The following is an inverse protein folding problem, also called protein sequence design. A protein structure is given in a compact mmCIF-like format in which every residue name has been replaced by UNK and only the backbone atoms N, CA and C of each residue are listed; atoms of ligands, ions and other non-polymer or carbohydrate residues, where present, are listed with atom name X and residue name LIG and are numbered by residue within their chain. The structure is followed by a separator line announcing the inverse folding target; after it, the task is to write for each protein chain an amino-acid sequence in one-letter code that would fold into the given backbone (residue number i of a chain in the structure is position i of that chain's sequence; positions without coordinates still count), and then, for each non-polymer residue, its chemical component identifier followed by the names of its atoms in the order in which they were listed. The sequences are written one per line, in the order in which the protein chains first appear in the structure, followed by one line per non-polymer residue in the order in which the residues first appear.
data_IF_777592536630
#
_entry.id   IF_777592536630
#
_cell.length_a   1.000
_cell.length_b   1.000
_cell.length_c   1.000
_cell.angle_alpha   90.00
_cell.angle_beta   90.00
_cell.angle_gamma   90.00
#
_symmetry.space_group_name_H-M   'P 1'
#
loop_
_entity.id
_entity.type
_entity.pdbx_description
1 polymer ?
2 non-polymer ?
3 water ?
#
# COMPACT_ATOMS: atom_id res chain seq x y z
N UNK A 1 8.86 11.28 -23.82
CA UNK A 1 7.79 11.98 -24.54
C UNK A 1 6.45 11.32 -24.30
N UNK A 2 6.39 10.45 -23.30
CA UNK A 2 5.16 9.76 -22.91
C UNK A 2 5.35 9.03 -21.59
N UNK A 3 6.57 9.09 -21.04
CA UNK A 3 6.95 8.26 -19.89
C UNK A 3 7.22 9.07 -18.64
N UNK A 4 7.02 10.39 -18.70
CA UNK A 4 7.25 11.22 -17.53
C UNK A 4 6.18 10.98 -16.47
N UNK A 5 6.59 11.10 -15.22
CA UNK A 5 5.78 10.68 -14.10
C UNK A 5 5.00 11.80 -13.46
N UNK A 6 4.78 11.65 -12.16
CA UNK A 6 4.06 12.63 -11.37
C UNK A 6 4.81 13.96 -11.28
N UNK A 7 4.04 15.04 -11.17
CA UNK A 7 4.57 16.35 -10.95
C UNK A 7 3.75 17.13 -9.94
N UNK A 8 4.30 18.25 -9.50
CA UNK A 8 3.54 19.21 -8.72
C UNK A 8 3.05 18.68 -7.40
N UNK A 9 1.86 19.14 -7.02
CA UNK A 9 1.25 18.77 -5.74
C UNK A 9 0.93 17.27 -5.65
N UNK A 10 0.54 16.68 -6.78
CA UNK A 10 0.21 15.26 -6.85
C UNK A 10 1.46 14.43 -6.51
N UNK A 11 2.61 14.79 -7.08
CA UNK A 11 3.85 14.06 -6.80
C UNK A 11 4.21 14.11 -5.30
N UNK A 12 4.18 15.30 -4.72
CA UNK A 12 4.54 15.47 -3.31
C UNK A 12 3.58 14.67 -2.43
N UNK A 13 2.28 14.82 -2.69
CA UNK A 13 1.25 14.15 -1.90
C UNK A 13 1.40 12.62 -1.92
N UNK A 14 1.58 12.05 -3.10
CA UNK A 14 1.63 10.61 -3.23
C UNK A 14 2.98 10.04 -2.76
N UNK A 15 4.07 10.70 -3.11
CA UNK A 15 5.38 10.22 -2.66
C UNK A 15 5.55 10.38 -1.14
N UNK A 16 5.04 11.47 -0.58
CA UNK A 16 5.06 11.68 0.88
C UNK A 16 4.26 10.62 1.64
N UNK A 17 3.10 10.28 1.08
CA UNK A 17 2.21 9.32 1.71
C UNK A 17 2.82 7.93 1.62
N UNK A 18 3.49 7.64 0.51
CA UNK A 18 4.17 6.36 0.36
C UNK A 18 5.33 6.25 1.33
N UNK A 19 6.13 7.30 1.43
CA UNK A 19 7.28 7.29 2.32
C UNK A 19 6.85 7.08 3.77
N UNK A 20 5.71 7.65 4.16
CA UNK A 20 5.18 7.46 5.51
C UNK A 20 4.97 5.98 5.87
N UNK A 21 4.59 5.19 4.89
CA UNK A 21 4.44 3.76 5.13
C UNK A 21 5.78 3.14 5.42
N UNK A 22 6.75 3.44 4.57
CA UNK A 22 8.08 2.85 4.70
C UNK A 22 8.66 3.26 6.05
N UNK A 23 8.52 4.55 6.41
CA UNK A 23 9.02 5.03 7.68
C UNK A 23 8.35 4.31 8.85
N UNK A 24 7.04 4.14 8.78
CA UNK A 24 6.32 3.47 9.86
C UNK A 24 6.78 2.02 10.02
N UNK A 25 6.93 1.33 8.90
CA UNK A 25 7.30 -0.07 8.95
C UNK A 25 8.75 -0.19 9.43
N UNK A 26 9.63 0.72 9.00
CA UNK A 26 10.98 0.71 9.55
C UNK A 26 10.97 0.82 11.06
N UNK A 27 10.12 1.69 11.58
CA UNK A 27 10.05 1.90 13.03
C UNK A 27 9.47 0.68 13.75
N UNK A 28 8.46 0.06 13.17
CA UNK A 28 7.88 -1.18 13.69
C UNK A 28 8.96 -2.28 13.76
N UNK A 29 9.76 -2.37 12.70
CA UNK A 29 10.78 -3.39 12.63
C UNK A 29 11.82 -3.17 13.74
N UNK A 30 12.10 -1.92 14.04
CA UNK A 30 13.08 -1.59 15.08
C UNK A 30 12.55 -1.91 16.46
N UNK A 31 11.28 -1.61 16.70
CA UNK A 31 10.64 -1.98 17.95
C UNK A 31 10.66 -3.48 18.08
N UNK A 32 10.25 -4.19 17.03
CA UNK A 32 10.25 -5.63 17.08
C UNK A 32 11.61 -6.18 17.45
N UNK A 33 12.66 -5.63 16.84
CA UNK A 33 13.99 -6.12 17.06
C UNK A 33 14.40 -5.95 18.53
N UNK A 34 13.93 -4.87 19.15
CA UNK A 34 14.27 -4.59 20.54
C UNK A 34 13.59 -5.56 21.51
N UNK A 35 12.52 -6.21 21.05
CA UNK A 35 11.76 -7.16 21.86
C UNK A 35 11.96 -8.60 21.37
N UNK A 36 12.77 -8.77 20.34
CA UNK A 36 13.08 -10.09 19.82
C UNK A 36 11.96 -10.75 19.03
N UNK A 37 11.15 -9.94 18.35
CA UNK A 37 9.99 -10.44 17.61
C UNK A 37 10.30 -10.63 16.13
N UNK A 38 9.91 -11.79 15.60
CA UNK A 38 10.07 -12.09 14.19
C UNK A 38 8.69 -12.17 13.50
N UNK A 39 8.50 -11.37 12.46
CA UNK A 39 7.23 -11.32 11.75
C UNK A 39 7.03 -12.47 10.76
N UNK A 40 7.97 -13.41 10.72
CA UNK A 40 7.92 -14.53 9.77
C UNK A 40 6.55 -15.21 9.84
N UNK A 41 5.78 -15.13 8.75
CA UNK A 41 4.39 -15.55 8.75
C UNK A 41 4.20 -17.03 9.10
N UNK A 42 5.11 -17.88 8.63
CA UNK A 42 4.99 -19.32 8.86
C UNK A 42 5.30 -19.70 10.32
N UNK A 43 5.93 -18.78 11.04
CA UNK A 43 6.24 -18.95 12.46
C UNK A 43 5.40 -18.03 13.34
N UNK A 51 -4.84 -13.09 12.42
CA UNK A 51 -5.17 -14.31 13.15
C UNK A 51 -4.03 -14.70 14.09
N UNK A 52 -3.04 -13.81 14.25
CA UNK A 52 -1.88 -14.07 15.12
C UNK A 52 -2.28 -14.19 16.59
N UNK A 53 -1.44 -14.87 17.38
CA UNK A 53 -1.66 -15.00 18.81
C UNK A 53 -0.88 -13.94 19.61
N UNK A 54 -0.02 -13.19 18.93
CA UNK A 54 0.87 -12.24 19.59
C UNK A 54 0.35 -10.79 19.53
N UNK A 55 0.09 -10.18 20.72
CA UNK A 55 -0.43 -8.80 20.84
C UNK A 55 0.35 -7.75 20.05
N UNK A 56 1.67 -7.89 20.05
CA UNK A 56 2.51 -6.89 19.38
C UNK A 56 2.35 -6.96 17.88
N UNK A 57 2.33 -8.17 17.34
CA UNK A 57 2.11 -8.35 15.90
C UNK A 57 0.72 -7.81 15.53
N UNK A 58 -0.28 -8.02 16.38
CA UNK A 58 -1.61 -7.48 16.10
C UNK A 58 -1.57 -5.96 15.99
N UNK A 59 -0.94 -5.30 16.95
CA UNK A 59 -0.83 -3.83 16.95
C UNK A 59 -0.05 -3.36 15.73
N UNK A 60 1.02 -4.08 15.42
CA UNK A 60 1.88 -3.73 14.29
C UNK A 60 1.10 -3.74 13.00
N UNK A 61 0.31 -4.78 12.81
CA UNK A 61 -0.44 -4.86 11.58
C UNK A 61 -1.52 -3.76 11.51
N UNK A 62 -2.14 -3.39 12.63
CA UNK A 62 -3.10 -2.29 12.63
C UNK A 62 -2.41 -0.97 12.30
N UNK A 63 -1.30 -0.69 12.96
CA UNK A 63 -0.53 0.51 12.67
C UNK A 63 -0.12 0.59 11.19
N UNK A 64 0.45 -0.49 10.67
CA UNK A 64 0.95 -0.45 9.30
C UNK A 64 -0.19 -0.32 8.32
N UNK A 65 -1.27 -1.06 8.53
CA UNK A 65 -2.37 -1.00 7.57
C UNK A 65 -3.09 0.36 7.64
N UNK A 66 -3.12 1.03 8.80
CA UNK A 66 -3.65 2.41 8.87
C UNK A 66 -2.88 3.40 8.03
N UNK A 67 -1.55 3.44 8.19
CA UNK A 67 -0.76 4.38 7.41
C UNK A 67 -0.85 4.01 5.91
N UNK A 68 -0.88 2.72 5.61
CA UNK A 68 -0.94 2.30 4.22
C UNK A 68 -2.28 2.68 3.59
N UNK A 69 -3.36 2.57 4.33
CA UNK A 69 -4.66 2.90 3.77
C UNK A 69 -4.73 4.41 3.49
N UNK A 70 -4.06 5.24 4.29
CA UNK A 70 -4.07 6.69 4.02
C UNK A 70 -3.43 6.97 2.69
N UNK A 71 -2.37 6.23 2.41
CA UNK A 71 -1.71 6.30 1.10
C UNK A 71 -2.61 5.85 -0.04
N UNK A 72 -3.30 4.73 0.14
CA UNK A 72 -4.16 4.28 -0.94
C UNK A 72 -5.32 5.25 -1.18
N UNK A 73 -5.90 5.79 -0.11
CA UNK A 73 -6.90 6.84 -0.29
C UNK A 73 -6.31 8.01 -1.08
N UNK A 74 -5.06 8.39 -0.80
CA UNK A 74 -4.43 9.48 -1.55
C UNK A 74 -4.32 9.12 -3.02
N UNK A 75 -3.95 7.89 -3.31
CA UNK A 75 -3.96 7.41 -4.69
C UNK A 75 -5.35 7.53 -5.32
N UNK A 76 -6.39 7.13 -4.60
CA UNK A 76 -7.74 7.18 -5.16
C UNK A 76 -8.11 8.64 -5.44
N UNK A 77 -7.78 9.53 -4.52
CA UNK A 77 -8.10 10.94 -4.70
C UNK A 77 -7.43 11.52 -5.93
N UNK A 78 -6.14 11.22 -6.10
CA UNK A 78 -5.39 11.82 -7.19
C UNK A 78 -5.73 11.17 -8.53
N UNK A 79 -5.93 9.86 -8.56
CA UNK A 79 -6.36 9.18 -9.79
C UNK A 79 -7.70 9.75 -10.23
N UNK A 80 -8.61 9.94 -9.29
CA UNK A 80 -9.89 10.56 -9.62
C UNK A 80 -9.70 11.96 -10.21
N UNK A 81 -8.85 12.78 -9.59
CA UNK A 81 -8.58 14.14 -10.08
C UNK A 81 -8.05 14.12 -11.50
N UNK A 82 -7.20 13.15 -11.77
CA UNK A 82 -6.49 13.06 -13.05
C UNK A 82 -7.23 12.22 -14.10
N UNK A 83 -8.48 11.87 -13.81
CA UNK A 83 -9.22 11.03 -14.74
C UNK A 83 -9.27 11.62 -16.16
N UNK A 84 -9.61 12.91 -16.27
CA UNK A 84 -9.80 13.56 -17.56
C UNK A 84 -8.49 13.93 -18.26
N UNK A 85 -7.47 14.31 -17.50
CA UNK A 85 -6.29 14.91 -18.12
C UNK A 85 -4.97 14.26 -17.71
N UNK A 86 -5.02 13.26 -16.84
CA UNK A 86 -3.81 12.55 -16.45
C UNK A 86 -3.23 11.73 -17.60
N UNK A 87 -1.91 11.56 -17.59
CA UNK A 87 -1.16 10.87 -18.64
C UNK A 87 -0.88 9.42 -18.24
N UNK A 88 -0.55 8.59 -19.23
CA UNK A 88 -0.13 7.21 -18.97
C UNK A 88 1.02 7.11 -17.97
N UNK A 89 1.97 8.01 -18.10
CA UNK A 89 3.14 8.04 -17.25
C UNK A 89 2.76 8.33 -15.82
N UNK A 90 1.74 9.15 -15.62
CA UNK A 90 1.28 9.46 -14.26
C UNK A 90 0.60 8.25 -13.61
N UNK A 91 -0.26 7.59 -14.37
CA UNK A 91 -0.94 6.40 -13.85
C UNK A 91 0.03 5.24 -13.57
N UNK A 92 1.01 5.05 -14.45
CA UNK A 92 2.04 4.03 -14.23
C UNK A 92 2.84 4.33 -12.96
N UNK A 93 3.12 5.60 -12.73
CA UNK A 93 3.85 6.02 -11.53
C UNK A 93 3.05 5.75 -10.26
N UNK A 94 1.72 5.88 -10.34
CA UNK A 94 0.88 5.59 -9.17
C UNK A 94 0.93 4.11 -8.86
N UNK A 95 0.90 3.30 -9.90
CA UNK A 95 1.03 1.86 -9.74
C UNK A 95 2.37 1.55 -9.11
N UNK A 96 3.44 2.15 -9.62
CA UNK A 96 4.76 1.89 -9.05
C UNK A 96 4.79 2.15 -7.55
N UNK A 97 4.17 3.23 -7.09
CA UNK A 97 4.15 3.51 -5.62
C UNK A 97 3.40 2.39 -4.90
N UNK A 98 2.25 1.97 -5.42
CA UNK A 98 1.48 0.92 -4.75
C UNK A 98 2.27 -0.36 -4.67
N UNK A 99 2.90 -0.74 -5.77
CA UNK A 99 3.66 -1.97 -5.78
C UNK A 99 4.87 -1.89 -4.85
N UNK A 100 5.55 -0.75 -4.84
CA UNK A 100 6.71 -0.60 -3.99
C UNK A 100 6.35 -0.68 -2.52
N UNK A 101 5.27 -0.05 -2.07
CA UNK A 101 4.95 -0.09 -0.65
C UNK A 101 4.34 -1.45 -0.26
N UNK A 102 3.85 -2.23 -1.21
CA UNK A 102 3.37 -3.57 -0.87
C UNK A 102 4.47 -4.48 -0.33
N UNK A 103 5.70 -4.17 -0.68
CA UNK A 103 6.83 -5.02 -0.35
C UNK A 103 7.13 -4.98 1.17
N UNK A 104 7.30 -3.80 1.76
CA UNK A 104 7.49 -3.78 3.22
C UNK A 104 6.28 -4.27 3.99
N UNK A 105 5.09 -4.11 3.44
CA UNK A 105 3.88 -4.59 4.07
C UNK A 105 3.91 -6.12 4.14
N UNK A 106 4.30 -6.73 3.04
CA UNK A 106 4.46 -8.18 2.99
C UNK A 106 5.49 -8.66 4.01
N UNK A 107 6.56 -7.89 4.18
CA UNK A 107 7.59 -8.26 5.12
C UNK A 107 7.12 -8.25 6.58
N UNK A 108 6.00 -7.59 6.87
CA UNK A 108 5.43 -7.62 8.22
C UNK A 108 4.59 -8.86 8.44
N UNK A 109 4.58 -9.73 7.43
CA UNK A 109 3.82 -10.97 7.54
C UNK A 109 2.41 -10.84 6.97
N UNK A 110 2.14 -9.76 6.22
CA UNK A 110 0.89 -9.65 5.47
C UNK A 110 1.06 -10.42 4.18
N UNK A 111 0.66 -11.68 4.21
CA UNK A 111 0.96 -12.60 3.14
C UNK A 111 0.25 -12.17 1.88
N UNK A 112 0.93 -12.35 0.75
CA UNK A 112 0.33 -12.10 -0.57
C UNK A 112 0.15 -10.62 -0.86
N UNK A 113 0.78 -9.73 -0.11
CA UNK A 113 0.48 -8.33 -0.36
C UNK A 113 0.97 -7.86 -1.73
N UNK A 114 2.18 -8.23 -2.14
CA UNK A 114 2.66 -7.76 -3.44
C UNK A 114 1.82 -8.40 -4.53
N UNK A 115 1.40 -9.64 -4.33
CA UNK A 115 0.58 -10.32 -5.36
C UNK A 115 -0.83 -9.73 -5.44
N UNK A 116 -1.37 -9.27 -4.32
CA UNK A 116 -2.66 -8.57 -4.37
C UNK A 116 -2.59 -7.44 -5.40
N UNK A 117 -1.50 -6.70 -5.36
CA UNK A 117 -1.34 -5.54 -6.22
C UNK A 117 -1.02 -5.93 -7.64
N UNK A 118 -0.05 -6.82 -7.84
CA UNK A 118 0.29 -7.16 -9.21
C UNK A 118 -0.83 -7.94 -9.95
N UNK A 119 -1.53 -8.80 -9.23
CA UNK A 119 -2.64 -9.53 -9.83
C UNK A 119 -3.73 -8.54 -10.23
N UNK A 120 -4.01 -7.56 -9.37
CA UNK A 120 -5.04 -6.55 -9.68
C UNK A 120 -4.66 -5.85 -10.96
N UNK A 121 -3.37 -5.59 -11.14
CA UNK A 121 -2.94 -4.90 -12.35
C UNK A 121 -3.01 -5.79 -13.57
N UNK A 122 -2.92 -7.11 -13.40
CA UNK A 122 -3.14 -8.02 -14.51
C UNK A 122 -4.57 -7.92 -15.05
N UNK A 123 -5.53 -7.76 -14.15
CA UNK A 123 -6.95 -7.72 -14.45
C UNK A 123 -7.37 -6.35 -14.98
N UNK A 124 -6.72 -5.32 -14.46
CA UNK A 124 -7.02 -3.92 -14.78
C UNK A 124 -5.74 -3.09 -14.75
N UNK A 125 -5.03 -3.00 -15.86
CA UNK A 125 -3.71 -2.38 -15.77
C UNK A 125 -3.78 -0.87 -15.63
N UNK A 126 -2.72 -0.26 -15.10
CA UNK A 126 -2.72 1.17 -14.77
C UNK A 126 -2.41 2.04 -15.98
N UNK A 127 -3.11 1.77 -17.10
CA UNK A 127 -3.00 2.59 -18.31
C UNK A 127 -3.96 3.76 -18.31
N UNK A 128 -4.85 3.76 -17.33
CA UNK A 128 -5.90 4.76 -17.17
C UNK A 128 -6.16 5.02 -15.69
N UNK A 129 -6.91 6.08 -15.38
CA UNK A 129 -7.35 6.31 -14.01
C UNK A 129 -8.22 5.15 -13.51
N UNK A 130 -9.07 4.64 -14.41
CA UNK A 130 -9.96 3.52 -14.10
C UNK A 130 -9.14 2.33 -13.59
N UNK A 131 -8.07 2.03 -14.29
CA UNK A 131 -7.22 0.92 -13.90
C UNK A 131 -6.57 1.16 -12.55
N UNK A 132 -6.00 2.34 -12.34
CA UNK A 132 -5.38 2.65 -11.06
C UNK A 132 -6.41 2.49 -9.94
N UNK A 133 -7.61 2.98 -10.17
CA UNK A 133 -8.67 2.96 -9.16
C UNK A 133 -9.05 1.51 -8.82
N UNK A 134 -9.07 0.63 -9.82
CA UNK A 134 -9.41 -0.77 -9.56
C UNK A 134 -8.32 -1.46 -8.72
N UNK A 135 -7.08 -1.19 -9.05
CA UNK A 135 -5.93 -1.73 -8.31
C UNK A 135 -5.94 -1.20 -6.88
N UNK A 136 -6.17 0.12 -6.75
CA UNK A 136 -6.24 0.75 -5.43
C UNK A 136 -7.34 0.14 -4.59
N UNK A 137 -8.50 -0.11 -5.20
CA UNK A 137 -9.64 -0.69 -4.49
C UNK A 137 -9.26 -2.05 -3.91
N UNK A 138 -8.65 -2.90 -4.72
CA UNK A 138 -8.24 -4.23 -4.27
C UNK A 138 -7.18 -4.10 -3.17
N UNK A 139 -6.23 -3.19 -3.33
CA UNK A 139 -5.20 -2.99 -2.32
C UNK A 139 -5.80 -2.53 -1.01
N UNK A 140 -6.68 -1.55 -1.10
CA UNK A 140 -7.32 -1.00 0.09
C UNK A 140 -8.19 -2.07 0.78
N UNK A 141 -8.94 -2.86 0.00
CA UNK A 141 -9.79 -3.92 0.58
C UNK A 141 -8.94 -4.94 1.37
N UNK A 142 -7.79 -5.28 0.80
CA UNK A 142 -6.88 -6.19 1.46
C UNK A 142 -6.36 -5.60 2.77
N UNK A 143 -5.91 -4.34 2.73
CA UNK A 143 -5.47 -3.64 3.95
C UNK A 143 -6.57 -3.66 5.01
N UNK A 144 -7.79 -3.39 4.57
CA UNK A 144 -8.94 -3.33 5.50
C UNK A 144 -9.22 -4.66 6.15
N UNK A 145 -9.14 -5.73 5.38
CA UNK A 145 -9.38 -7.07 5.92
C UNK A 145 -8.35 -7.38 7.00
N UNK A 146 -7.09 -7.08 6.69
CA UNK A 146 -6.02 -7.31 7.66
C UNK A 146 -6.24 -6.44 8.90
N UNK A 147 -6.50 -5.15 8.66
CA UNK A 147 -6.77 -4.20 9.73
C UNK A 147 -7.85 -4.71 10.69
N UNK A 148 -8.96 -5.16 10.14
CA UNK A 148 -10.10 -5.58 10.95
C UNK A 148 -9.77 -6.81 11.75
N UNK A 149 -9.18 -7.81 11.11
CA UNK A 149 -8.92 -9.06 11.82
C UNK A 149 -8.07 -8.81 13.04
N UNK A 150 -7.05 -7.98 12.86
CA UNK A 150 -6.11 -7.72 13.95
C UNK A 150 -6.67 -6.75 14.98
N UNK A 151 -7.34 -5.70 14.54
CA UNK A 151 -7.99 -4.79 15.47
C UNK A 151 -9.05 -5.48 16.34
N UNK A 152 -9.86 -6.34 15.72
CA UNK A 152 -10.95 -7.00 16.45
C UNK A 152 -10.41 -7.90 17.55
N UNK A 153 -9.32 -8.59 17.22
CA UNK A 153 -8.66 -9.50 18.15
C UNK A 153 -8.15 -8.70 19.34
N UNK A 154 -7.52 -7.57 19.03
CA UNK A 154 -7.09 -6.62 20.05
C UNK A 154 -8.29 -6.11 20.87
X LIG B 1 7.91 9.97 -22.26
#
# INVERSE_FOLDING_TARGET
GAMDGLTGATKIKLESSAKAIVDEIDAIKKKAASMGVNFDAFKDKKTGSGVSENPFILEAKVRATTVAEKFVIAIEEEATKLKETGSSGEFSAMYDLMFEVSKPLQELGIQEMTKTVSMAAEENPPTTAQGVLEIAKKMREKLQRVHKKNQDTLKKKNTEDSTAKS
NI NI
#
